data_IF_683711867890
#
_entry.id   IF_683711867890
#
_cell.length_a   1.000
_cell.length_b   1.000
_cell.length_c   1.000
_cell.angle_alpha   90.00
_cell.angle_beta   90.00
_cell.angle_gamma   90.00
#
_symmetry.space_group_name_H-M   'P 1'
#
loop_
_entity.id
_entity.type
_entity.pdbx_description
1 polymer ?
#
# COMPACT_ATOMS: atom_id res chain seq x y z
N UNK A 1 36.56 1.79 9.95
CA UNK A 1 36.48 0.12 10.15
C UNK A 1 35.98 -0.70 8.86
N UNK A 2 36.55 -1.61 8.30
CA UNK A 2 35.53 -2.20 7.30
C UNK A 2 35.15 -3.36 7.65
N UNK A 3 34.00 -3.17 7.73
CA UNK A 3 33.01 -4.73 7.92
C UNK A 3 33.55 -6.24 7.16
N UNK A 4 34.08 -6.37 8.12
CA UNK A 4 33.82 -8.17 7.14
C UNK A 4 32.20 -8.01 6.55
N UNK A 5 32.30 -8.23 5.34
CA UNK A 5 31.23 -8.68 4.89
C UNK A 5 30.07 -9.99 5.77
N UNK A 6 29.48 -10.04 6.65
CA UNK A 6 28.63 -10.62 7.11
C UNK A 6 28.29 -11.74 5.31
N UNK A 7 28.24 -13.30 5.49
CA UNK A 7 27.77 -14.13 4.78
C UNK A 7 26.14 -13.72 4.67
N UNK A 8 25.72 -13.41 3.49
CA UNK A 8 24.51 -13.30 2.94
C UNK A 8 23.99 -14.38 4.01
N UNK A 9 22.31 -14.07 3.90
CA UNK A 9 21.49 -15.56 4.71
C UNK A 9 20.76 -15.84 3.73
N UNK A 10 20.97 -17.64 3.87
CA UNK A 10 20.43 -18.21 2.73
C UNK A 10 18.49 -18.07 2.47
N UNK A 11 18.15 -17.69 1.68
CA UNK A 11 16.88 -17.79 1.42
C UNK A 11 16.73 -18.44 0.24
N UNK A 12 15.53 -18.96 -0.08
CA UNK A 12 14.60 -20.09 -1.02
C UNK A 12 14.03 -18.90 -1.92
N UNK A 13 14.66 -18.17 -2.77
CA UNK A 13 13.93 -17.52 -3.64
C UNK A 13 13.86 -17.80 -5.12
N UNK A 14 12.91 -17.26 -5.97
CA UNK A 14 12.17 -17.77 -7.57
C UNK A 14 13.57 -17.59 -8.23
N UNK A 15 13.65 -18.23 -9.28
CA UNK A 15 14.56 -18.94 -10.34
C UNK A 15 15.28 -17.61 -11.12
N UNK A 16 14.37 -16.65 -11.20
CA UNK A 16 15.03 -15.31 -11.60
C UNK A 16 16.16 -14.33 -10.64
N UNK A 17 16.12 -14.89 -9.44
CA UNK A 17 17.11 -14.01 -8.50
C UNK A 17 18.25 -14.98 -7.81
N UNK A 18 19.10 -14.39 -8.04
CA UNK A 18 20.16 -14.90 -7.73
C UNK A 18 20.40 -15.02 -5.56
N UNK A 19 20.48 -16.06 -5.11
CA UNK A 19 20.60 -15.96 -3.60
C UNK A 19 21.95 -15.58 -3.11
N UNK A 20 23.13 -15.93 -3.57
CA UNK A 20 24.21 -15.36 -3.39
C UNK A 20 24.75 -13.89 -3.37
N UNK A 21 23.61 -13.02 -4.82
CA UNK A 21 24.23 -11.39 -5.03
C UNK A 21 23.25 -11.02 -4.43
N UNK A 22 23.89 -9.51 -3.30
CA UNK A 22 22.85 -8.99 -3.01
C UNK A 22 23.47 -8.39 -1.44
N UNK A 23 22.87 -8.15 -0.71
CA UNK A 23 22.60 -7.52 0.97
C UNK A 23 21.74 -8.04 1.86
N UNK A 24 22.10 -7.82 3.38
CA UNK A 24 21.00 -8.26 3.84
C UNK A 24 21.04 -7.18 5.67
N UNK A 25 20.26 -6.46 5.64
CA UNK A 25 19.92 -5.78 6.77
C UNK A 25 18.62 -6.48 8.37
N UNK A 26 19.25 -6.37 9.26
CA UNK A 26 18.43 -6.67 10.27
C UNK A 26 17.90 -5.24 11.16
N UNK A 27 16.81 -5.63 11.22
CA UNK A 27 15.90 -4.83 12.28
C UNK A 27 15.61 -5.41 13.66
N UNK A 28 16.10 -5.29 14.75
CA UNK A 28 16.59 -6.25 15.85
C UNK A 28 15.13 -5.13 17.15
N UNK A 29 14.85 -4.33 16.98
CA UNK A 29 13.67 -3.10 17.42
C UNK A 29 12.64 -3.63 17.23
N UNK A 30 12.15 -4.01 15.96
CA UNK A 30 10.84 -4.12 15.49
C UNK A 30 9.49 -5.27 16.24
N UNK A 31 8.89 -5.07 16.99
CA UNK A 31 7.87 -6.23 17.90
C UNK A 31 7.39 -6.78 16.85
N UNK A 32 7.44 -8.50 17.06
CA UNK A 32 6.27 -9.42 16.61
C UNK A 32 5.10 -9.15 16.18
N UNK A 33 4.53 -8.23 16.90
CA UNK A 33 2.88 -7.94 17.53
C UNK A 33 2.62 -6.63 16.06
N UNK A 34 4.00 -5.79 15.71
CA UNK A 34 3.28 -4.65 14.68
C UNK A 34 2.96 -5.33 13.61
N UNK A 35 1.91 -4.50 13.15
CA UNK A 35 0.84 -4.69 11.60
C UNK A 35 1.58 -3.87 11.12
N UNK A 36 2.93 -3.13 10.58
CA UNK A 36 3.54 -2.34 9.81
C UNK A 36 4.96 -2.61 9.84
N UNK A 37 5.93 -2.07 8.34
CA UNK A 37 7.16 -2.62 8.53
C UNK A 37 7.96 -1.10 8.60
N UNK A 38 9.22 -1.20 9.13
CA UNK A 38 9.69 0.46 9.15
C UNK A 38 10.56 0.12 8.05
N UNK A 39 10.07 0.12 6.50
CA UNK A 39 11.16 0.17 5.55
C UNK A 39 9.81 0.65 4.28
N UNK A 40 10.75 1.40 3.17
CA UNK A 40 9.81 2.25 2.34
C UNK A 40 11.08 1.62 0.89
N UNK A 41 10.64 0.93 -0.03
CA UNK A 41 10.93 0.96 -1.42
C UNK A 41 11.50 2.75 -2.23
N UNK A 42 12.36 2.45 -2.75
CA UNK A 42 12.40 4.08 -3.16
C UNK A 42 12.65 3.81 -5.15
N UNK A 43 12.02 3.40 -5.48
CA UNK A 43 11.64 3.30 -7.17
C UNK A 43 12.50 4.22 -7.66
N UNK A 44 12.81 5.45 -7.50
CA UNK A 44 13.18 6.75 -8.65
C UNK A 44 14.63 6.34 -8.18
N UNK A 45 14.57 6.62 -6.90
CA UNK A 45 16.12 7.00 -5.97
C UNK A 45 16.56 5.35 -6.68
N UNK A 46 15.96 4.20 -6.73
CA UNK A 46 17.14 2.80 -6.52
C UNK A 46 17.27 2.57 -5.40
N UNK A 47 16.66 2.95 -4.15
CA UNK A 47 17.70 2.64 -3.23
C UNK A 47 15.73 2.14 -2.10
N UNK A 48 16.57 1.60 -0.95
CA UNK A 48 15.19 1.39 -0.03
C UNK A 48 15.62 2.34 1.25
N UNK A 49 14.66 2.92 1.79
CA UNK A 49 14.70 3.36 3.28
C UNK A 49 14.10 2.78 4.28
N UNK A 50 15.37 2.67 5.39
CA UNK A 50 15.11 1.63 6.85
C UNK A 50 14.90 2.69 7.76
N UNK A 51 14.11 2.46 9.18
CA UNK A 51 14.21 3.21 10.26
C UNK A 51 15.18 2.05 11.38
N UNK A 52 15.92 3.01 11.64
CA UNK A 52 16.28 2.33 13.23
C UNK A 52 16.49 2.98 14.32
N UNK A 53 16.50 2.34 15.51
CA UNK A 53 16.53 3.16 16.52
C UNK A 53 17.94 3.53 16.52
N UNK A 54 17.86 4.81 17.43
CA UNK A 54 19.48 5.90 17.68
C UNK A 54 19.41 5.76 19.15
N UNK A 55 20.29 6.34 19.67
CA UNK A 55 20.64 6.57 21.55
C UNK A 55 19.34 7.67 21.75
N UNK A 56 18.71 8.54 20.53
CA UNK A 56 17.97 9.25 21.04
C UNK A 56 16.83 9.90 19.93
N UNK A 57 15.65 8.61 19.86
CA UNK A 57 14.94 8.57 19.22
C UNK A 57 15.36 7.58 17.68
N UNK A 58 14.98 8.24 16.59
CA UNK A 58 15.06 7.23 15.06
C UNK A 58 16.18 7.71 14.37
N UNK A 59 16.97 6.95 13.62
CA UNK A 59 17.30 7.80 12.32
C UNK A 59 17.00 6.89 10.96
N UNK A 60 16.49 7.55 10.05
CA UNK A 60 16.16 6.75 8.62
C UNK A 60 17.67 7.06 7.71
N UNK A 61 17.71 5.35 7.70
CA UNK A 61 18.74 5.11 6.73
C UNK A 61 18.75 5.13 5.13
N UNK A 62 18.92 5.41 3.92
CA UNK A 62 18.71 5.32 2.89
C UNK A 62 19.98 4.40 1.99
N UNK A 63 19.84 3.18 1.55
CA UNK A 63 20.51 1.94 1.18
C UNK A 63 20.57 2.04 -0.43
N UNK A 64 21.47 2.03 -0.75
CA UNK A 64 21.61 1.59 -2.88
C UNK A 64 21.01 0.05 -2.62
N UNK A 65 19.94 0.27 -3.72
CA UNK A 65 19.46 -1.22 -4.01
C UNK A 65 20.49 -2.05 -4.35
N UNK A 66 21.27 -1.77 -5.32
CA UNK A 66 22.28 -2.41 -6.33
C UNK A 66 23.45 -2.60 -5.22
N UNK A 67 23.76 -2.35 -4.50
CA UNK A 67 25.01 -2.47 -3.87
C UNK A 67 25.12 -2.10 -1.97
N UNK A 68 23.84 -1.97 -1.77
CA UNK A 68 24.32 -2.07 -0.08
C UNK A 68 24.84 -0.92 0.34
N UNK A 69 25.28 0.22 -0.04
CA UNK A 69 25.81 1.27 -0.29
C UNK A 69 25.09 2.51 0.39
N UNK A 70 25.41 2.82 2.12
CA UNK A 70 24.67 3.92 2.33
C UNK A 70 24.59 5.04 2.05
N UNK A 71 23.34 5.53 1.16
CA UNK A 71 23.43 6.76 0.56
C UNK A 71 23.38 8.24 0.94
N UNK A 72 22.41 7.85 2.42
CA UNK A 72 22.64 9.11 3.44
C UNK A 72 21.89 8.14 4.84
N UNK A 73 22.02 9.03 6.05
CA UNK A 73 21.52 8.94 6.89
C UNK A 73 20.76 10.08 7.45
N UNK A 74 19.76 10.00 8.33
CA UNK A 74 19.07 11.21 9.03
C UNK A 74 20.07 11.75 10.52
N UNK A 75 20.24 12.88 10.73
CA UNK A 75 19.71 13.06 12.42
C UNK A 75 19.08 12.35 13.21
N UNK A 76 19.22 11.85 14.32
CA UNK A 76 18.88 11.55 14.97
C UNK A 76 16.91 12.55 15.14
N UNK A 77 16.06 11.46 14.77
CA UNK A 77 14.51 12.47 14.85
C UNK A 77 13.65 11.71 16.01
N UNK A 78 12.89 12.45 16.60
CA UNK A 78 12.26 12.59 18.21
C UNK A 78 11.01 12.66 17.42
N UNK A 79 10.11 11.24 17.58
CA UNK A 79 8.95 11.52 17.36
C UNK A 79 8.58 11.74 18.64
N UNK A 80 6.76 12.06 18.62
CA UNK A 80 6.00 12.54 19.53
C UNK A 80 5.98 11.36 20.67
N UNK A 81 5.29 11.20 22.05
CA UNK A 81 5.32 10.77 23.20
C UNK A 81 4.50 9.78 22.63
N UNK A 82 4.66 8.12 22.67
CA UNK A 82 3.40 7.79 22.46
C UNK A 82 2.06 7.50 22.99
N UNK A 83 0.53 7.57 22.59
CA UNK A 83 -0.15 7.69 23.10
C UNK A 83 -0.09 6.16 24.18
N UNK A 84 -1.21 6.40 25.38
CA UNK A 84 -1.04 4.73 26.11
C UNK A 84 -1.95 4.12 25.01
N UNK A 85 -1.51 2.50 25.00
CA UNK A 85 -1.62 1.42 24.71
C UNK A 85 -0.94 1.30 23.58
N UNK A 86 -0.24 2.00 22.79
CA UNK A 86 1.05 2.18 21.77
C UNK A 86 1.83 0.97 21.20
N UNK A 87 1.94 0.53 22.68
CA UNK A 87 3.35 -1.00 22.83
C UNK A 87 2.58 -2.03 22.44
N UNK A 88 0.78 -2.14 22.44
CA UNK A 88 0.29 -3.36 22.26
C UNK A 88 0.37 -4.11 23.23
N UNK A 89 -0.50 -5.52 22.91
CA UNK A 89 -1.02 -6.67 23.58
C UNK A 89 -0.91 -7.44 23.00
N UNK A 90 0.19 -8.49 22.45
CA UNK A 90 -0.30 -9.69 21.56
C UNK A 90 -1.13 -10.61 22.53
N UNK A 91 -1.31 -10.87 23.85
CA UNK A 91 -2.20 -11.83 24.27
C UNK A 91 -3.65 -11.53 23.97
N UNK A 92 -3.83 -10.34 23.56
CA UNK A 92 -5.59 -9.65 23.19
C UNK A 92 -5.79 -9.17 22.19
N UNK A 93 -4.44 -9.76 21.21
CA UNK A 93 -4.03 -9.68 19.67
C UNK A 93 -4.05 -8.41 19.13
N UNK A 94 -3.85 -7.11 20.30
CA UNK A 94 -3.66 -5.88 19.90
C UNK A 94 -2.07 -5.36 19.51
N UNK A 95 -2.24 -5.07 18.22
CA UNK A 95 -0.78 -4.77 17.23
C UNK A 95 0.03 -3.55 18.20
N UNK A 96 0.96 -3.53 17.75
CA UNK A 96 1.79 -2.50 18.46
C UNK A 96 2.07 -1.35 17.75
N UNK A 97 2.23 -0.13 17.53
CA UNK A 97 2.38 1.09 16.94
C UNK A 97 3.86 1.58 16.97
N UNK A 98 4.39 1.58 16.02
CA UNK A 98 5.80 2.01 15.76
C UNK A 98 5.93 3.56 15.03
N UNK A 99 7.28 3.85 14.99
CA UNK A 99 7.15 5.11 13.94
C UNK A 99 7.83 4.44 13.22
N UNK A 100 7.60 4.99 11.67
CA UNK A 100 7.58 3.91 10.32
C UNK A 100 7.96 4.84 9.24
N UNK A 101 8.24 4.95 7.87
CA UNK A 101 8.25 5.55 6.86
C UNK A 101 7.80 4.61 5.96
N UNK A 102 7.45 5.70 4.71
CA UNK A 102 7.13 5.93 3.52
C UNK A 102 7.32 6.91 2.92
N UNK A 103 7.43 6.55 1.62
CA UNK A 103 7.57 7.33 0.25
C UNK A 103 6.60 8.19 -0.25
N UNK A 104 6.69 9.30 -0.97
CA UNK A 104 5.68 10.09 -2.06
C UNK A 104 6.53 10.81 -3.21
N UNK A 105 6.21 10.28 -4.27
CA UNK A 105 6.35 11.27 -5.70
C UNK A 105 5.35 12.40 -5.39
N UNK A 106 5.78 13.63 -5.24
CA UNK A 106 5.21 14.45 -5.51
C UNK A 106 5.91 15.58 -6.34
N UNK A 107 5.18 16.30 -7.71
CA UNK A 107 5.81 17.33 -8.25
C UNK A 107 7.28 17.11 -8.76
N UNK A 108 7.01 15.68 -9.28
CA UNK A 108 7.89 15.46 -9.76
C UNK A 108 9.42 14.85 -8.85
N UNK A 109 9.51 14.91 -7.37
CA UNK A 109 10.16 14.97 -6.31
C UNK A 109 10.00 13.68 -5.81
N UNK A 110 10.58 12.57 -5.27
CA UNK A 110 10.62 11.36 -4.86
C UNK A 110 11.26 12.12 -3.03
N UNK A 111 10.49 11.64 -2.33
CA UNK A 111 10.87 12.16 -0.69
C UNK A 111 10.75 10.24 0.25
N UNK A 112 11.36 10.83 0.78
CA UNK A 112 11.41 9.74 2.01
C UNK A 112 10.71 10.54 3.52
N UNK A 113 9.47 9.69 4.07
CA UNK A 113 8.39 10.32 4.86
C UNK A 113 8.68 9.61 6.21
N UNK A 114 9.46 10.04 7.42
CA UNK A 114 9.38 9.46 8.46
C UNK A 114 7.95 9.88 9.25
N UNK A 115 6.98 8.82 9.87
CA UNK A 115 6.10 9.12 10.74
C UNK A 115 6.14 8.55 12.13
N UNK A 116 5.20 9.23 12.43
CA UNK A 116 4.69 8.71 14.20
C UNK A 116 3.30 9.14 14.24
N UNK A 117 2.86 8.68 15.21
CA UNK A 117 1.69 8.94 16.06
C UNK A 117 1.65 8.82 17.91
N UNK A 118 1.13 9.90 18.17
CA UNK A 118 1.29 10.13 19.73
C UNK A 118 1.18 11.96 20.19
N UNK A 119 1.63 11.99 21.63
CA UNK A 119 1.48 13.13 21.89
C UNK A 119 2.44 14.35 21.86
N UNK A 120 2.43 15.55 20.86
CA UNK A 120 3.40 16.90 21.34
C UNK A 120 3.46 17.21 21.93
N UNK A 121 4.43 17.75 22.62
CA UNK A 121 4.44 18.50 24.25
C UNK A 121 3.65 18.49 25.09
N UNK A 122 3.05 16.64 25.52
CA UNK A 122 3.21 16.00 26.56
C UNK A 122 4.15 16.46 27.58
N UNK A 123 4.11 16.66 28.87
CA UNK A 123 4.70 17.08 29.77
C UNK A 123 3.91 16.61 31.27
N UNK A 124 4.68 16.98 32.74
CA UNK A 124 4.14 16.87 33.75
C UNK A 124 3.24 18.12 33.69
N UNK A 125 3.09 18.82 33.10
CA UNK A 125 2.16 20.28 33.10
C UNK A 125 1.00 20.54 32.29
N UNK A 126 1.52 19.49 30.74
CA UNK A 126 0.57 19.46 29.88
C UNK A 126 0.03 18.10 29.15
N UNK A 127 -1.10 18.50 28.84
CA UNK A 127 -1.15 17.07 28.46
C UNK A 127 -0.62 16.94 26.71
N UNK A 128 -0.73 18.14 26.13
CA UNK A 128 0.08 18.04 24.59
C UNK A 128 -0.99 18.03 23.71
N UNK A 129 -0.61 17.89 22.51
CA UNK A 129 -1.71 17.53 21.37
C UNK A 129 -1.48 16.32 20.62
N UNK A 130 -2.30 15.55 20.47
CA UNK A 130 -2.01 14.43 19.83
C UNK A 130 -2.23 14.35 18.30
N UNK A 131 -1.17 13.94 17.55
CA UNK A 131 -0.89 14.40 15.84
C UNK A 131 -0.09 13.09 15.48
N UNK A 132 -0.04 12.96 14.27
CA UNK A 132 0.70 12.58 13.23
C UNK A 132 1.95 13.26 12.82
N UNK A 133 3.10 12.49 13.69
CA UNK A 133 3.77 13.55 12.86
C UNK A 133 4.67 13.44 11.67
N UNK A 134 5.25 13.99 10.79
CA UNK A 134 5.59 13.88 9.70
C UNK A 134 7.57 14.30 10.10
N UNK A 135 8.34 13.64 9.40
CA UNK A 135 9.61 13.96 9.03
C UNK A 135 10.36 13.64 7.62
N UNK A 136 10.01 14.89 6.83
CA UNK A 136 10.16 14.59 5.17
C UNK A 136 11.71 14.90 5.00
N UNK A 137 12.06 13.94 4.41
CA UNK A 137 13.95 14.35 3.45
C UNK A 137 13.80 14.00 1.72
N UNK A 138 14.76 14.45 1.50
CA UNK A 138 14.42 14.37 -0.60
C UNK A 138 15.08 13.10 -0.16
N UNK A 139 14.36 11.98 -0.92
CA UNK A 139 15.53 10.56 -1.31
C UNK A 139 16.41 10.94 -2.03
N UNK A 140 17.24 11.91 -2.73
CA UNK A 140 18.31 11.75 -3.50
C UNK A 140 19.50 12.80 -2.53
N UNK A 141 19.16 12.61 -1.79
CA UNK A 141 19.87 13.73 -0.40
C UNK A 141 21.22 12.87 -0.24
N UNK A 142 22.06 12.99 0.19
CA UNK A 142 23.74 13.15 0.91
C UNK A 142 24.01 12.93 2.00
N UNK A 143 25.04 12.44 2.93
CA UNK A 143 25.35 12.86 4.03
C UNK A 143 24.98 12.15 5.17
N UNK A 144 25.97 12.20 6.05
CA UNK A 144 25.41 11.16 7.58
C UNK A 144 24.66 11.23 8.55
N UNK A 145 24.12 13.46 8.89
CA UNK A 145 23.67 13.18 9.71
C UNK A 145 22.46 14.46 8.81
N UNK A 146 21.88 13.98 7.78
CA UNK A 146 20.75 14.98 7.18
C UNK A 146 19.60 15.45 8.27
N UNK A 147 19.62 16.55 8.39
CA UNK A 147 18.12 17.29 8.75
C UNK A 147 16.58 16.97 8.07
N UNK A 148 15.31 16.55 8.72
CA UNK A 148 14.46 17.00 7.75
C UNK A 148 14.41 17.79 6.97
N UNK A 149 13.30 18.27 5.79
CA UNK A 149 13.69 19.74 4.96
C UNK A 149 12.19 20.10 5.44
N UNK A 150 11.79 19.42 6.61
CA UNK A 150 9.67 19.69 7.08
C UNK A 150 9.92 18.75 7.87
N UNK A 151 9.29 19.37 9.23
CA UNK A 151 8.64 18.37 10.18
C UNK A 151 6.71 19.42 10.20
N UNK A 152 6.12 18.00 9.83
CA UNK A 152 4.91 18.77 9.62
C UNK A 152 3.59 17.58 10.94
N UNK A 153 3.03 18.76 11.82
CA UNK A 153 2.51 17.72 12.76
C UNK A 153 0.63 17.80 12.10
N UNK A 154 0.37 16.40 12.04
CA UNK A 154 -1.54 16.71 11.53
C UNK A 154 -1.62 16.32 12.58
N UNK A 155 -3.41 17.23 13.33
CA UNK A 155 -3.74 17.18 14.19
C UNK A 155 -4.13 15.67 14.28
N UNK A 156 -4.77 14.43 15.48
CA UNK A 156 -5.68 13.56 14.66
C UNK A 156 -6.64 13.65 16.25
N UNK A 157 -7.12 12.60 16.28
CA UNK A 157 -8.05 12.07 17.38
C UNK A 157 -7.88 10.11 17.09
N UNK A 158 -7.14 9.65 17.94
CA UNK A 158 -6.94 8.46 17.54
C UNK A 158 -6.76 7.34 18.27
N UNK A 159 -7.74 6.41 18.37
CA UNK A 159 -6.59 4.88 19.49
C UNK A 159 -5.62 4.51 18.58
N UNK A 160 -4.65 3.88 19.52
CA UNK A 160 -3.78 2.69 18.72
C UNK A 160 -4.25 2.04 17.79
N UNK A 161 -3.90 1.88 16.91
CA UNK A 161 -4.31 1.10 15.92
C UNK A 161 -4.78 2.15 14.67
N UNK A 162 -5.63 2.78 15.03
CA UNK A 162 -6.40 3.61 13.72
C UNK A 162 -5.82 4.43 13.22
N UNK A 163 -4.35 4.74 13.14
CA UNK A 163 -4.13 5.89 11.95
C UNK A 163 -3.41 4.78 10.66
N UNK A 164 -3.66 5.28 9.80
CA UNK A 164 -2.59 4.82 8.13
C UNK A 164 -2.44 6.31 7.68
N UNK A 165 -1.20 5.64 7.40
CA UNK A 165 -0.63 7.46 6.52
C UNK A 165 -0.14 6.15 4.81
N UNK A 166 -0.97 6.97 3.76
CA UNK A 166 -0.63 6.28 2.53
C UNK A 166 0.00 7.28 1.90
N UNK A 167 0.35 6.91 0.44
CA UNK A 167 1.10 8.19 -0.76
C UNK A 167 0.65 8.08 -1.92
N UNK A 168 -0.71 6.85 -1.85
CA UNK A 168 -1.48 6.84 -3.25
C UNK A 168 -1.68 7.99 -3.54
N UNK A 169 -2.11 8.45 -4.46
CA UNK A 169 -2.65 10.07 -5.57
C UNK A 169 -1.33 10.90 -5.87
N UNK A 170 0.07 10.94 -5.53
CA UNK A 170 1.18 11.58 -4.98
C UNK A 170 1.38 12.31 -4.10
N UNK A 171 0.38 12.34 -3.05
CA UNK A 171 0.57 13.35 -1.85
C UNK A 171 0.37 12.05 -0.72
N UNK A 172 1.10 12.69 0.64
CA UNK A 172 0.67 12.05 1.63
C UNK A 172 -0.62 12.03 2.09
N UNK A 173 -1.49 10.92 2.68
CA UNK A 173 -2.53 10.82 3.28
C UNK A 173 -2.87 10.29 4.57
N UNK A 174 -3.04 11.03 5.48
CA UNK A 174 -2.96 10.68 6.89
C UNK A 174 -4.60 10.24 7.27
N UNK A 175 -4.98 9.05 7.54
CA UNK A 175 -6.03 8.96 7.53
C UNK A 175 -6.23 8.30 9.63
N UNK A 176 -7.19 8.30 10.49
CA UNK A 176 -7.60 8.20 11.32
C UNK A 176 -9.38 7.57 11.76
N UNK A 177 -9.19 7.41 12.83
CA UNK A 177 -10.76 7.29 13.33
C UNK A 177 -11.09 5.45 13.40
N UNK A 178 -10.98 5.02 12.38
CA UNK A 178 -11.29 3.20 12.62
C UNK A 178 -9.22 2.59 12.32
N UNK A 179 -9.36 1.14 12.50
CA UNK A 179 -8.53 0.17 11.65
C UNK A 179 -8.80 0.12 10.28
N UNK A 180 -7.67 0.17 9.66
CA UNK A 180 -8.06 -0.71 8.02
C UNK A 180 -7.22 1.04 7.18
N UNK A 181 -6.78 0.46 5.90
CA UNK A 181 -6.37 1.33 4.99
C UNK A 181 -7.27 2.48 4.41
N UNK A 182 -8.73 2.46 4.71
CA UNK A 182 -8.92 3.65 4.58
C UNK A 182 -9.79 4.32 5.89
N UNK A 183 -9.20 4.81 6.72
CA UNK A 183 -10.04 5.35 7.85
C UNK A 183 -10.90 5.85 7.59
N UNK A 184 -12.12 6.56 8.30
CA UNK A 184 -12.70 6.96 8.31
C UNK A 184 -12.49 8.92 8.17
N UNK A 185 -11.69 9.27 8.62
CA UNK A 185 -11.01 10.90 8.88
C UNK A 185 -10.01 10.77 8.15
N UNK A 186 -9.79 11.89 7.34
CA UNK A 186 -8.12 12.12 6.60
C UNK A 186 -8.04 13.57 6.57
N UNK A 187 -6.63 13.53 5.97
CA UNK A 187 -6.09 14.84 5.85
C UNK A 187 -4.77 14.55 4.84
N UNK A 188 -5.22 15.61 3.54
CA UNK A 188 -3.71 15.58 2.56
C UNK A 188 -3.03 16.37 3.11
N UNK A 189 -1.44 15.96 2.96
CA UNK A 189 -0.11 16.93 2.85
C UNK A 189 0.08 16.87 1.68
N UNK A 190 0.76 18.04 1.41
CA UNK A 190 1.54 18.53 0.91
C UNK A 190 3.32 18.76 1.12
N UNK A 191 4.00 17.64 1.45
CA UNK A 191 4.84 17.51 1.81
C UNK A 191 6.25 18.39 1.00
N UNK A 192 6.27 19.29 -0.23
CA UNK A 192 6.85 20.62 -0.65
C UNK A 192 6.38 21.79 0.15
N UNK A 193 5.00 21.62 0.63
CA UNK A 193 4.92 23.32 1.36
C UNK A 193 4.51 23.10 2.91
N UNK A 194 4.12 22.10 3.47
CA UNK A 194 3.95 21.43 5.02
C UNK A 194 2.29 21.66 5.00
N UNK A 195 1.38 22.36 3.85
CA UNK A 195 0.12 23.01 3.89
C UNK A 195 -0.65 21.50 4.10
N UNK A 196 -1.71 21.24 5.19
CA UNK A 196 -2.26 20.37 6.06
C UNK A 196 -4.14 20.42 5.22
N UNK A 197 -4.46 19.47 4.45
CA UNK A 197 -6.11 19.94 4.02
C UNK A 197 -6.75 18.52 4.54
N UNK A 198 -7.49 19.10 5.62
CA UNK A 198 -8.75 17.75 6.38
C UNK A 198 -9.78 17.91 5.44
N UNK A 199 -10.28 16.34 5.30
CA UNK A 199 -11.22 15.70 4.99
C UNK A 199 -12.05 15.13 6.00
N UNK A 200 -12.78 15.89 7.02
CA UNK A 200 -13.72 15.38 7.63
C UNK A 200 -15.08 14.87 7.70
N UNK A 201 -15.48 15.29 6.17
CA UNK A 201 -16.68 14.52 6.12
C UNK A 201 -16.90 14.59 4.70
N UNK A 202 -16.30 13.28 4.18
CA UNK A 202 -16.36 12.99 2.83
C UNK A 202 -17.68 12.71 2.34
N UNK A 203 -18.53 12.93 2.95
CA UNK A 203 -19.80 12.66 2.02
C UNK A 203 -20.37 13.97 1.47
N UNK A 204 -19.79 15.22 2.14
CA UNK A 204 -20.11 16.20 1.56
C UNK A 204 -19.01 16.54 0.61
N UNK A 205 -18.05 15.83 -0.01
CA UNK A 205 -17.28 16.13 -1.22
C UNK A 205 -17.54 15.99 -2.71
N UNK A 206 -19.00 15.19 -2.56
CA UNK A 206 -19.17 14.53 -3.47
C UNK A 206 -20.65 15.03 -3.76
N UNK A 207 -21.27 15.91 -4.46
CA UNK A 207 -22.74 16.31 -4.65
C UNK A 207 -23.86 15.20 -5.05
N UNK A 208 -23.10 14.33 -6.02
CA UNK A 208 -24.11 12.95 -5.96
C UNK A 208 -24.37 12.73 -4.38
N UNK A 209 -23.80 12.36 -3.45
CA UNK A 209 -24.19 12.04 -2.61
C UNK A 209 -25.40 12.16 -1.62
N UNK A 210 -25.93 14.12 -1.75
CA UNK A 210 -27.36 14.10 -1.60
C UNK A 210 -28.45 13.96 -2.63
N UNK A 211 -27.50 13.44 -3.63
CA UNK A 211 -29.04 12.60 -4.80
C UNK A 211 -29.36 11.20 -4.19
N UNK A 212 -27.88 10.61 -3.49
CA UNK A 212 -28.58 9.07 -3.21
C UNK A 212 -29.81 8.78 -2.37
N UNK A 213 -30.25 7.75 -2.52
CA UNK A 213 -31.25 7.57 -1.59
C UNK A 213 -30.61 7.20 0.32
N UNK A 214 -29.15 6.66 0.32
CA UNK A 214 -28.58 6.43 0.96
C UNK A 214 -27.44 7.27 0.90
N UNK A 215 -26.56 7.90 2.00
CA UNK A 215 -25.33 8.13 1.34
C UNK A 215 -24.63 8.35 2.86
N UNK A 216 -23.38 7.75 3.13
CA UNK A 216 -22.68 7.57 4.61
C UNK A 216 -22.06 7.04 4.57
N UNK A 217 -20.71 6.75 5.24
CA UNK A 217 -19.28 6.24 5.38
C UNK A 217 -18.81 6.42 3.84
N UNK A 218 -18.77 7.56 3.37
CA UNK A 218 -17.91 7.74 2.21
C UNK A 218 -16.15 7.95 2.73
N UNK A 219 -15.44 7.57 1.29
CA UNK A 219 -13.84 7.92 2.49
C UNK A 219 -13.14 8.41 1.00
N UNK A 220 -12.23 8.77 1.77
CA UNK A 220 -11.18 9.60 0.78
C UNK A 220 -9.94 8.50 0.66
N UNK A 221 -9.85 8.23 -0.79
CA UNK A 221 -9.33 6.26 -1.27
C UNK A 221 -7.73 7.28 -1.58
N UNK A 222 -7.44 8.31 -1.85
CA UNK A 222 -6.33 8.32 -1.99
C UNK A 222 -6.60 10.63 -2.05
N UNK A 223 -5.03 10.86 -2.09
CA UNK A 223 -5.05 12.31 -2.25
C UNK A 223 -4.23 13.09 -3.60
N UNK A 224 -4.93 13.72 -4.22
CA UNK A 224 -4.08 13.57 -5.51
C UNK A 224 -4.18 15.10 -5.52
N UNK A 225 -3.19 15.54 -6.86
CA UNK A 225 -2.85 17.27 -6.95
C UNK A 225 -4.37 18.28 -7.65
N UNK A 226 -5.40 17.07 -8.39
CA UNK A 226 -6.55 17.87 -8.53
C UNK A 226 -7.61 17.86 -7.23
N UNK A 227 -7.27 17.32 -6.28
CA UNK A 227 -8.22 16.75 -5.21
C UNK A 227 -8.16 15.49 -4.72
N UNK A 228 -8.91 14.56 -3.56
CA UNK A 228 -9.07 13.80 -3.27
C UNK A 228 -10.03 12.51 -4.26
N UNK A 229 -9.63 11.49 -4.15
CA UNK A 229 -10.45 10.66 -4.44
C UNK A 229 -11.34 9.89 -3.41
N UNK A 230 -12.63 10.38 -3.87
CA UNK A 230 -13.68 10.01 -3.00
C UNK A 230 -14.38 8.78 -3.58
N UNK A 231 -14.40 7.38 -2.70
CA UNK A 231 -15.66 6.54 -2.96
C UNK A 231 -16.79 6.80 -2.04
N UNK A 232 -17.80 6.22 -2.10
CA UNK A 232 -19.39 6.58 -1.47
C UNK A 232 -19.51 5.41 -0.76
N UNK A 233 -19.97 5.87 0.46
CA UNK A 233 -19.93 4.27 1.05
C UNK A 233 -21.83 3.88 0.61
N UNK A 234 -22.19 3.97 -0.45
CA UNK A 234 -23.28 3.54 -1.05
C UNK A 234 -22.96 3.28 -2.45
N UNK A 235 -22.08 3.01 -3.15
CA UNK A 235 -21.63 3.10 -4.45
C UNK A 235 -21.73 4.29 -4.83
N UNK A 236 -20.32 4.57 -6.38
CA UNK A 236 -20.50 5.66 -6.88
C UNK A 236 -18.81 5.93 -6.01
N UNK A 237 -17.96 6.95 -7.16
CA UNK A 237 -17.03 7.19 -6.89
C UNK A 237 -16.19 8.58 -7.54
N UNK A 238 -15.59 9.61 -7.49
CA UNK A 238 -15.05 10.74 -8.27
C UNK A 238 -14.18 11.65 -7.64
N UNK A 239 -13.42 12.55 -8.56
CA UNK A 239 -12.37 13.63 -8.14
C UNK A 239 -13.65 14.67 -8.00
N UNK A 240 -13.78 15.72 -6.72
CA UNK A 240 -14.82 16.45 -6.68
C UNK A 240 -14.45 17.32 -7.63
N UNK A 241 -15.79 18.24 -8.49
CA UNK A 241 -15.64 18.76 -9.26
C UNK A 241 -14.48 18.74 -11.02
N UNK A 242 -14.36 17.40 -10.99
CA UNK A 242 -13.88 16.98 -12.33
C UNK A 242 -14.50 15.99 -12.75
N UNK A 243 -14.50 14.63 -12.13
CA UNK A 243 -15.29 13.47 -13.02
C UNK A 243 -15.86 12.49 -11.97
N UNK A 244 -16.64 11.65 -12.36
CA UNK A 244 -17.60 11.00 -11.23
C UNK A 244 -18.24 9.66 -11.91
N UNK A 245 -17.76 8.56 -11.31
CA UNK A 245 -17.79 7.05 -11.69
C UNK A 245 -19.48 6.66 -13.03
N UNK A 246 -20.57 7.67 -12.72
CA UNK A 246 -21.52 7.75 -14.20
C UNK A 246 -20.33 8.15 -15.16
N UNK A 247 -19.96 8.89 -15.34
CA UNK A 247 -18.79 9.71 -16.77
C UNK A 247 -18.08 8.34 -16.97
N UNK A 248 -17.61 7.44 -16.50
CA UNK A 248 -16.48 6.68 -16.44
C UNK A 248 -16.43 5.35 -16.53
N UNK A 249 -17.96 4.89 -16.36
CA UNK A 249 -18.37 3.27 -16.36
C UNK A 249 -17.48 2.45 -17.99
N UNK A 250 -16.58 1.30 -17.44
CA UNK A 250 -16.27 0.30 -18.18
C UNK A 250 -17.81 0.17 -19.44
N UNK A 251 -17.10 -0.45 -20.65
CA UNK A 251 -17.89 -0.93 -21.61
C UNK A 251 -18.27 -2.10 -21.24
N UNK A 252 -19.75 -2.50 -20.99
CA UNK A 252 -20.59 -3.71 -20.87
C UNK A 252 -21.36 -3.31 -19.19
N UNK A 253 -21.00 -2.16 -18.67
CA UNK A 253 -21.41 -1.63 -17.48
C UNK A 253 -22.50 -0.72 -18.04
N UNK A 254 -23.79 -0.90 -18.47
CA UNK A 254 -25.11 -0.18 -18.20
C UNK A 254 -25.70 0.37 -17.19
N UNK A 255 -25.91 -0.35 -16.29
CA UNK A 255 -26.43 0.33 -14.83
C UNK A 255 -25.67 1.60 -14.32
N UNK A 256 -26.18 2.90 -14.19
CA UNK A 256 -25.91 3.68 -13.85
C UNK A 256 -26.04 3.89 -12.63
N UNK A 257 -26.74 3.22 -11.97
CA UNK A 257 -27.11 2.69 -10.54
C UNK A 257 -27.21 1.25 -10.02
N UNK A 258 -26.42 0.73 -9.84
CA UNK A 258 -26.64 -0.11 -8.60
C UNK A 258 -27.92 -1.02 -8.17
N UNK A 259 -27.05 -1.95 -6.90
CA UNK A 259 -28.33 -2.28 -6.03
C UNK A 259 -29.13 -0.95 -5.32
N UNK A 260 -30.57 -1.19 -4.83
CA UNK A 260 -31.36 -0.64 -4.81
C UNK A 260 -31.11 1.23 -4.78
N UNK A 261 -30.91 1.27 -6.44
CA UNK A 261 -30.89 2.76 -6.99
C UNK A 261 -29.68 3.55 -6.36
N UNK A 262 -28.68 2.40 -6.14
CA UNK A 262 -27.61 3.49 -4.72
C UNK A 262 -26.21 3.59 -6.53
N UNK A 263 -25.88 4.69 -6.64
CA UNK A 263 -24.79 4.70 -7.52
C UNK A 263 -23.71 3.67 -7.96
N UNK A 264 -23.61 3.22 -9.09
CA UNK A 264 -22.72 2.53 -9.42
C UNK A 264 -21.06 2.23 -9.46
N UNK A 265 -20.40 1.50 -9.20
CA UNK A 265 -18.96 1.39 -9.11
C UNK A 265 -18.34 1.59 -7.58
N UNK A 266 -17.50 0.75 -6.96
CA UNK A 266 -16.39 0.94 -6.19
C UNK A 266 -15.46 1.06 -5.99
N UNK A 267 -14.76 1.82 -5.14
CA UNK A 267 -13.21 1.88 -5.35
C UNK A 267 -12.94 1.10 -4.67
N UNK A 268 -11.82 -0.32 -5.09
CA UNK A 268 -11.15 -0.93 -4.21
C UNK A 268 -10.21 -0.41 -4.13
N UNK A 269 -9.01 0.42 -4.49
CA UNK A 269 -7.48 0.67 -4.14
C UNK A 269 -6.66 1.56 -5.26
N UNK A 270 -5.63 2.45 -4.93
CA UNK A 270 -4.95 3.19 -5.48
C UNK A 270 -3.71 3.06 -5.22
N UNK A 271 -2.64 2.98 -6.64
CA UNK A 271 -1.37 2.72 -6.93
C UNK A 271 -0.81 3.35 -7.81
N UNK A 272 0.00 4.48 -7.51
CA UNK A 272 0.79 5.10 -8.23
C UNK A 272 -0.39 6.00 -8.92
N UNK A 273 -0.91 6.32 -10.68
CA UNK A 273 -1.61 7.22 -10.92
C UNK A 273 -2.58 6.51 -11.42
N UNK A 274 -2.94 5.40 -11.15
CA UNK A 274 -3.81 4.70 -11.14
C UNK A 274 -4.91 3.88 -9.97
N UNK A 275 -6.06 3.51 -9.87
CA UNK A 275 -7.06 2.87 -9.51
C UNK A 275 -7.79 1.55 -9.89
N UNK A 276 -7.96 1.02 -9.03
CA UNK A 276 -8.94 -0.21 -9.59
C UNK A 276 -10.54 -0.08 -8.87
N UNK A 277 -11.38 -0.22 -9.53
CA UNK A 277 -12.71 -0.55 -9.73
C UNK A 277 -13.00 -1.73 -9.52
N UNK A 278 -14.03 -1.84 -8.78
CA UNK A 278 -15.52 -2.75 -9.17
C UNK A 278 -16.54 -2.10 -9.50
N UNK A 279 -17.09 -3.22 -10.35
CA UNK A 279 -18.61 -2.80 -10.95
C UNK A 279 -19.90 -3.89 -11.20
N UNK A 280 -20.98 -3.33 -10.53
CA UNK A 280 -22.01 -4.57 -10.61
C UNK A 280 -22.63 -4.62 -11.98
N UNK A 281 -22.89 -5.71 -12.46
CA UNK A 281 -23.59 -6.06 -13.94
C UNK A 281 -24.94 -5.90 -14.04
N UNK A 282 -25.49 -6.50 -12.59
CA UNK A 282 -27.27 -6.52 -12.14
C UNK A 282 -28.01 -5.86 -12.23
N UNK A 283 -27.42 -4.46 -12.37
CA UNK A 283 -28.33 -3.42 -12.35
C UNK A 283 -29.19 -3.59 -10.48
N UNK A 284 -30.35 -2.59 -10.50
CA UNK A 284 -31.16 -2.54 -9.52
C UNK A 284 -31.71 -3.58 -8.66
N UNK A 285 -31.60 -4.66 -9.45
CA UNK A 285 -32.10 -6.02 -8.67
C UNK A 285 -31.13 -7.16 -8.48
N UNK A 286 -30.07 -6.79 -8.58
CA UNK A 286 -28.56 -7.71 -8.80
C UNK A 286 -29.14 -9.00 -9.95
N UNK A 287 -27.93 -9.44 -10.33
CA UNK A 287 -27.84 -10.37 -11.08
C UNK A 287 -26.88 -11.53 -10.88
N UNK A 288 -26.89 -12.94 -11.03
CA UNK A 288 -25.89 -13.67 -10.79
C UNK A 288 -24.44 -13.72 -11.45
N UNK A 289 -24.34 -12.50 -12.17
CA UNK A 289 -23.26 -12.31 -12.95
C UNK A 289 -22.21 -11.47 -12.72
N UNK A 290 -20.92 -12.39 -13.10
CA UNK A 290 -19.69 -11.82 -12.53
C UNK A 290 -19.70 -10.12 -12.47
N UNK A 291 -18.83 -9.76 -11.36
CA UNK A 291 -18.37 -8.21 -11.28
C UNK A 291 -18.09 -7.66 -12.43
N UNK A 292 -17.84 -6.77 -12.83
CA UNK A 292 -16.63 -6.10 -14.12
C UNK A 292 -15.44 -5.50 -13.10
N UNK A 293 -14.07 -5.91 -13.37
CA UNK A 293 -13.35 -5.16 -12.57
C UNK A 293 -12.74 -4.61 -13.41
N UNK A 294 -11.90 -2.87 -13.27
CA UNK A 294 -11.39 -2.07 -14.37
C UNK A 294 -10.16 -1.16 -13.57
N UNK A 295 -9.19 -0.98 -14.25
CA UNK A 295 -8.03 0.15 -14.00
C UNK A 295 -8.48 1.27 -14.60
N UNK A 296 -7.86 2.13 -13.58
CA UNK A 296 -8.43 3.81 -14.66
C UNK A 296 -7.59 4.82 -14.28
N UNK A 297 -7.25 5.83 -14.66
CA UNK A 297 -6.48 6.68 -14.85
C UNK A 297 -6.36 7.83 -13.71
N UNK A 298 -5.74 7.83 -12.70
CA UNK A 298 -6.54 8.41 -11.28
C UNK A 298 -6.77 9.88 -11.64
N UNK A 299 -6.58 10.76 -12.72
CA UNK A 299 -6.52 11.58 -13.18
C UNK A 299 -7.71 12.18 -13.61
N UNK A 300 -8.14 11.42 -14.55
CA UNK A 300 -9.48 12.07 -15.65
C UNK A 300 -10.45 10.85 -14.96
N UNK A 301 -10.15 9.43 -14.56
CA UNK A 301 -11.02 8.51 -14.71
C UNK A 301 -11.48 7.75 -15.68
N UNK A 302 -10.45 8.00 -16.86
CA UNK A 302 -10.69 6.90 -17.60
C UNK A 302 -10.01 5.52 -18.07
N UNK A 303 -10.67 4.80 -18.40
CA UNK A 303 -11.12 3.36 -18.14
C UNK A 303 -9.96 2.78 -18.84
N UNK A 304 -8.71 2.25 -18.19
CA UNK A 304 -7.57 2.15 -18.98
C UNK A 304 -7.61 0.16 -19.53
N UNK A 305 -7.71 -0.43 -18.20
CA UNK A 305 -8.42 -1.69 -18.78
C UNK A 305 -9.42 -2.56 -18.06
N UNK A 306 -10.36 -3.56 -18.66
CA UNK A 306 -11.29 -4.08 -17.44
C UNK A 306 -11.10 -6.05 -17.88
N UNK A 307 -12.19 -6.39 -17.09
CA UNK A 307 -12.33 -8.28 -17.49
C UNK A 307 -13.17 -7.95 -16.22
N UNK A 308 -13.86 -9.17 -16.66
CA UNK A 308 -14.61 -9.76 -15.62
C UNK A 308 -14.12 -10.75 -15.10
N UNK A 309 -14.64 -10.90 -14.02
CA UNK A 309 -13.80 -11.93 -12.55
C UNK A 309 -15.01 -12.07 -11.52
N UNK A 310 -15.30 -13.33 -10.94
CA UNK A 310 -16.24 -13.85 -10.14
C UNK A 310 -15.54 -13.24 -8.79
N UNK A 311 -14.43 -12.87 -8.58
CA UNK A 311 -14.19 -12.16 -7.40
C UNK A 311 -14.92 -10.98 -6.53
N UNK A 312 -15.32 -10.74 -5.25
CA UNK A 312 -15.81 -9.97 -5.05
C UNK A 312 -15.95 -8.68 -5.13
N UNK A 313 -16.89 -7.46 -5.62
CA UNK A 313 -16.48 -6.17 -5.26
C UNK A 313 -16.63 -5.91 -3.67
N UNK A 314 -15.31 -4.99 -3.17
CA UNK A 314 -15.53 -4.22 -1.70
C UNK A 314 -16.36 -3.71 -1.29
N UNK A 315 -16.87 -3.36 -0.39
CA UNK A 315 -17.84 -2.13 -0.50
C UNK A 315 -16.95 -1.36 0.43
N UNK A 316 -17.21 -0.12 -0.37
CA UNK A 316 -15.87 1.57 0.21
C UNK A 316 -16.62 1.40 1.92
N UNK A 317 -17.34 1.28 2.52
CA UNK A 317 -17.91 1.32 3.46
C UNK A 317 -17.54 0.45 4.79
N UNK A 318 -16.46 -0.67 4.10
CA UNK A 318 -15.66 -0.81 4.90
C UNK A 318 -14.14 -0.32 5.10
N UNK A 319 -13.47 -0.17 6.06
CA UNK A 319 -12.27 0.31 6.21
C UNK A 319 -10.77 -0.58 5.41
N UNK A 320 -11.10 -1.64 5.14
CA UNK A 320 -9.95 -3.15 4.66
C UNK A 320 -10.43 -3.11 3.46
N UNK A 321 -9.48 -3.62 2.97
CA UNK A 321 -9.11 -4.87 1.27
C UNK A 321 -8.38 -6.02 1.80
N UNK A 322 -8.87 -6.45 1.55
CA UNK A 322 -8.28 -8.47 1.41
C UNK A 322 -6.95 -8.33 0.89
N UNK A 323 -6.21 -7.22 -0.20
CA UNK A 323 -5.20 -7.23 -0.76
C UNK A 323 -5.36 -5.83 -1.23
N UNK A 324 -3.64 -5.44 -0.84
CA UNK A 324 -3.66 -4.05 -1.41
C UNK A 324 -2.74 -3.90 -2.83
N UNK A 325 -3.42 -2.88 -3.16
CA UNK A 325 -3.39 -3.35 -5.31
C UNK A 325 -1.59 -2.41 -5.23
N UNK A 326 -1.07 -3.29 -6.10
CA UNK A 326 0.26 -3.14 -6.30
C UNK A 326 0.34 -2.95 -8.02
N UNK A 327 1.75 -2.44 -8.47
CA UNK A 327 2.05 -2.03 -9.77
C UNK A 327 3.34 -2.74 -9.50
N UNK A 328 3.87 -3.04 -11.41
CA UNK A 328 4.96 -3.47 -11.80
C UNK A 328 5.61 -2.12 -11.52
N UNK A 329 6.81 -2.01 -11.66
CA UNK A 329 8.09 -0.85 -11.47
C UNK A 329 7.69 -0.24 -12.82
N UNK A 330 7.65 -0.52 -14.10
CA UNK A 330 7.63 0.32 -15.09
C UNK A 330 5.79 0.68 -15.50
N UNK A 331 5.08 0.44 -14.45
CA UNK A 331 3.28 0.62 -14.60
C UNK A 331 2.73 -0.14 -15.37
N UNK A 332 3.55 -0.78 -16.52
CA UNK A 332 2.65 -2.10 -17.09
C UNK A 332 1.55 -2.46 -16.54
N UNK A 333 2.05 -3.42 -15.34
CA UNK A 333 1.15 -4.45 -15.10
C UNK A 333 0.26 -3.65 -13.81
N UNK A 334 -1.05 -3.86 -13.40
CA UNK A 334 -1.64 -3.84 -12.32
C UNK A 334 -2.42 -4.90 -11.63
N UNK A 335 -2.12 -5.37 -10.14
CA UNK A 335 -3.01 -6.04 -9.41
C UNK A 335 -3.43 -6.04 -8.17
N UNK A 336 -4.28 -6.70 -7.82
CA UNK A 336 -5.15 -6.61 -5.94
C UNK A 336 -5.47 -8.45 -5.80
N UNK A 337 -4.88 -9.13 -5.65
CA UNK A 337 -5.09 -10.69 -5.08
C UNK A 337 -5.67 -11.27 -6.62
N UNK A 338 -6.66 -11.65 -6.57
CA UNK A 338 -6.88 -12.26 -7.78
C UNK A 338 -7.15 -11.81 -9.16
N UNK A 339 -7.12 -10.82 -8.96
CA UNK A 339 -7.29 -9.62 -10.15
C UNK A 339 -5.98 -9.04 -10.45
N UNK A 340 -5.58 -9.48 -11.97
CA UNK A 340 -4.29 -9.07 -12.74
C UNK A 340 -4.70 -8.00 -13.96
N UNK A 341 -4.07 -7.13 -14.24
CA UNK A 341 -4.35 -6.47 -15.77
C UNK A 341 -2.82 -6.26 -16.55
N UNK A 342 -2.93 -6.63 -17.74
CA UNK A 342 -1.81 -5.90 -18.57
C UNK A 342 -2.55 -4.58 -18.91
N UNK A 343 -2.14 -2.85 -18.89
CA UNK A 343 -2.72 -2.07 -18.88
C UNK A 343 -1.96 -1.85 -20.53
N UNK A 344 -0.83 -1.79 -21.34
CA UNK A 344 -0.62 -1.80 -22.73
C UNK A 344 -1.53 -2.65 -23.45
N UNK A 345 -2.00 -3.98 -23.07
CA UNK A 345 -3.20 -4.48 -24.38
C UNK A 345 -4.32 -4.34 -23.58
N UNK A 346 -4.86 -3.32 -22.42
CA UNK A 346 -5.87 -3.23 -21.90
C UNK A 346 -6.87 -4.74 -21.43
N UNK A 347 -6.26 -5.71 -21.41
CA UNK A 347 -6.82 -7.07 -20.71
C UNK A 347 -6.80 -7.52 -19.22
N UNK A 348 -7.49 -7.88 -18.63
CA UNK A 348 -7.69 -8.66 -17.30
C UNK A 348 -7.27 -9.84 -17.43
N UNK A 349 -7.04 -10.57 -16.23
CA UNK A 349 -6.48 -11.59 -16.32
C UNK A 349 -7.41 -11.68 -14.87
N UNK A 350 -8.41 -12.82 -14.64
CA UNK A 350 -9.22 -13.40 -13.11
C UNK A 350 -8.54 -15.21 -12.95
N UNK A 351 -7.52 -14.56 -11.78
CA UNK A 351 -6.60 -15.85 -11.20
C UNK A 351 -7.47 -16.16 -9.80
N UNK A 352 -9.13 -15.76 -9.46
CA UNK A 352 -10.03 -16.25 -8.94
C UNK A 352 -10.15 -17.95 -8.87
N UNK A 353 -10.13 -18.76 -8.31
CA UNK A 353 -10.61 -20.35 -8.38
C UNK A 353 -11.71 -20.71 -9.15
N UNK A 354 -11.75 -21.09 -9.81
CA UNK A 354 -12.81 -22.09 -10.32
C UNK A 354 -13.06 -23.59 -10.81
N UNK A 355 -13.80 -24.30 -10.07
CA UNK A 355 -13.98 -26.05 -9.39
C UNK A 355 -12.73 -26.30 -9.51
N UNK A 356 -11.78 -27.04 -10.21
CA UNK A 356 -10.49 -27.80 -9.58
C UNK A 356 -9.66 -26.73 -9.94
N UNK A 357 -9.19 -25.46 -9.87
CA UNK A 357 -8.49 -24.24 -10.14
C UNK A 357 -8.50 -23.83 -8.70
N UNK A 358 -7.42 -23.76 -8.13
CA UNK A 358 -7.38 -22.85 -6.51
C UNK A 358 -7.30 -21.33 -7.13
N UNK A 359 -7.73 -20.47 -5.86
CA UNK A 359 -7.57 -18.64 -6.24
C UNK A 359 -5.76 -18.91 -6.51
N UNK A 360 -5.10 -17.58 -6.56
CA UNK A 360 -3.89 -17.63 -6.82
C UNK A 360 -4.13 -15.57 -6.49
N UNK A 361 -3.49 -15.28 -5.03
CA UNK A 361 -3.78 -13.82 -4.75
C UNK A 361 -2.15 -13.28 -5.11
N UNK A 362 -1.55 -12.52 -5.64
CA UNK A 362 -0.82 -11.71 -6.50
C UNK A 362 -0.28 -10.49 -5.19
N UNK A 363 1.40 -10.47 -4.93
CA UNK A 363 1.81 -9.32 -4.21
C UNK A 363 3.05 -8.85 -4.47
N UNK A 364 3.44 -9.41 -5.81
CA UNK A 364 4.28 -8.67 -6.70
C UNK A 364 4.25 -8.86 -8.10
N UNK A 365 4.93 -7.91 -9.18
CA UNK A 365 4.54 -7.95 -10.04
C UNK A 365 5.99 -7.53 -11.06
N UNK A 366 6.42 -8.29 -11.78
CA UNK A 366 8.11 -7.98 -13.04
C UNK A 366 7.17 -7.28 -14.26
N UNK A 367 8.11 -6.26 -14.32
CA UNK A 367 8.12 -5.58 -15.82
C UNK A 367 7.88 -6.36 -16.64
N UNK A 368 8.83 -7.76 -16.80
CA UNK A 368 8.65 -8.46 -17.37
C UNK A 368 7.14 -9.40 -17.86
N UNK A 369 6.38 -8.93 -16.97
CA UNK A 369 4.71 -10.02 -17.05
C UNK A 369 4.97 -10.72 -15.77
N UNK A 370 5.79 -11.67 -15.43
CA UNK A 370 6.04 -12.32 -14.06
C UNK A 370 5.51 -11.95 -12.95
N UNK A 371 4.70 -12.51 -12.57
CA UNK A 371 4.01 -12.48 -11.27
C UNK A 371 4.05 -13.28 -9.92
N UNK A 372 4.58 -12.81 -8.89
CA UNK A 372 4.84 -13.76 -7.29
C UNK A 372 3.43 -13.59 -6.48
N UNK A 373 2.65 -14.72 -5.84
CA UNK A 373 1.82 -15.21 -5.16
C UNK A 373 1.64 -16.27 -4.45
N UNK A 374 0.64 -16.23 -3.76
CA UNK A 374 0.15 -17.20 -2.84
C UNK A 374 -1.00 -17.80 -3.34
N UNK A 375 -1.03 -19.20 -3.58
CA UNK A 375 -2.37 -19.73 -4.03
C UNK A 375 -2.54 -19.56 -2.10
N UNK A 376 -4.62 -19.20 -2.37
CA UNK A 376 -5.30 -19.51 -1.49
C UNK A 376 -6.30 -20.93 -1.16
N UNK A 377 -6.01 -21.09 0.25
CA UNK A 377 -6.42 -22.58 0.90
C UNK A 377 -8.01 -22.10 1.11
N UNK A 378 -8.79 -22.83 1.12
CA UNK A 378 -10.27 -22.56 1.82
C UNK A 378 -10.19 -22.81 3.10
N UNK A 379 -9.28 -23.75 4.22
CA UNK A 379 -9.22 -23.74 5.24
C UNK A 379 -8.34 -24.65 5.92
N UNK A 380 -7.76 -24.35 6.79
CA UNK A 380 -6.62 -24.20 8.09
C UNK A 380 -6.44 -25.86 8.39
N UNK A 381 -5.80 -26.75 7.03
CA UNK A 381 -4.76 -27.57 7.46
C UNK A 381 -3.46 -27.57 6.93
N UNK A 382 -2.51 -27.92 8.07
CA UNK A 382 -1.08 -28.40 7.73
C UNK A 382 -0.11 -27.44 7.94
N UNK A 383 0.59 -27.63 8.77
CA UNK A 383 2.19 -27.02 8.86
C UNK A 383 3.14 -26.51 8.15
N UNK A 384 2.36 -27.14 6.91
CA UNK A 384 2.67 -26.18 5.71
C UNK A 384 2.68 -25.14 5.30
N UNK A 385 3.72 -23.79 5.32
CA UNK A 385 3.33 -22.75 4.87
C UNK A 385 2.82 -22.50 3.77
N UNK A 386 2.48 -21.25 2.73
CA UNK A 386 1.80 -20.47 1.97
C UNK A 386 2.54 -21.54 0.82
N UNK A 387 1.68 -21.64 0.01
CA UNK A 387 2.22 -22.15 -1.43
C UNK A 387 2.45 -21.22 -2.23
N UNK A 388 3.24 -20.94 -2.73
CA UNK A 388 4.33 -19.45 -3.34
C UNK A 388 4.43 -19.97 -4.92
N UNK A 389 3.68 -18.90 -5.88
CA UNK A 389 3.30 -19.53 -7.17
C UNK A 389 3.91 -18.50 -7.72
N UNK A 390 4.93 -18.70 -9.02
CA UNK A 390 5.00 -17.60 -10.41
C UNK A 390 4.16 -17.71 -11.45
N UNK A 391 3.18 -16.62 -11.91
CA UNK A 391 2.53 -16.26 -12.56
C UNK A 391 2.57 -15.54 -14.22
N UNK A 392 2.24 -16.16 -15.24
CA UNK A 392 3.18 -15.53 -16.33
C UNK A 392 1.91 -14.78 -16.87
N UNK A 393 1.95 -13.41 -16.45
CA UNK A 393 0.83 -12.62 -17.10
C UNK A 393 0.43 -11.77 -18.59
N UNK A 394 1.72 -12.44 -18.95
CA UNK A 394 1.68 -12.01 -20.78
C UNK A 394 1.04 -13.17 -21.62
N UNK A 395 0.46 -14.12 -21.00
CA UNK A 395 -0.34 -15.51 -21.47
C UNK A 395 -1.78 -15.13 -21.03
N UNK A 396 -3.07 -15.65 -22.37
CA UNK A 396 -4.31 -15.30 -21.92
C UNK A 396 -4.76 -15.52 -20.78
N UNK A 397 -3.88 -17.18 -20.29
CA UNK A 397 -4.88 -17.51 -19.33
C UNK A 397 -3.79 -17.32 -17.67
N UNK A 398 -2.68 -16.99 -17.89
CA UNK A 398 -2.03 -16.80 -16.46
C UNK A 398 -1.35 -17.78 -16.12
N UNK A 399 -0.59 -18.97 -17.57
CA UNK A 399 0.08 -19.98 -16.67
C UNK A 399 0.56 -20.01 -15.31
N UNK A 400 0.71 -20.63 -14.14
CA UNK A 400 1.21 -20.61 -13.11
C UNK A 400 1.59 -21.69 -12.51
N UNK A 401 3.03 -21.46 -11.85
CA UNK A 401 3.80 -22.37 -11.35
C UNK A 401 3.80 -22.54 -9.69
N UNK A 402 3.92 -23.70 -9.30
CA UNK A 402 4.29 -23.57 -7.71
C UNK A 402 5.90 -23.63 -7.83
N UNK A 403 6.35 -22.65 -7.09
CA UNK A 403 7.59 -22.36 -6.86
C UNK A 403 8.64 -23.03 -5.74
N UNK A 404 7.91 -24.26 -5.13
CA UNK A 404 8.38 -24.98 -3.99
C UNK A 404 8.00 -24.89 -2.29
N UNK A 405 8.14 -25.74 -1.70
CA UNK A 405 7.83 -25.31 -0.07
C UNK A 405 8.57 -24.48 0.38
N UNK A 406 8.83 -23.24 1.06
CA UNK A 406 9.87 -22.36 2.03
C UNK A 406 10.28 -21.37 0.96
N UNK A 407 9.63 -21.21 0.01
CA UNK A 407 10.38 -20.45 -1.33
C UNK A 407 9.55 -19.31 -0.31
N UNK A 408 10.37 -17.65 -0.37
CA UNK A 408 10.02 -16.42 -0.31
C UNK A 408 9.57 -15.67 -1.45
N UNK A 409 8.18 -15.17 -1.72
CA UNK A 409 8.22 -14.22 -2.77
C UNK A 409 8.73 -12.84 -2.05
N UNK A 410 8.95 -12.21 -3.57
CA UNK A 410 9.42 -10.98 -3.30
C UNK A 410 8.46 -9.88 -3.11
N UNK A 411 8.68 -9.02 -1.93
CA UNK A 411 7.97 -7.88 -1.48
C UNK A 411 8.09 -7.11 -2.30
N UNK A 412 8.92 -6.69 -3.37
CA UNK A 412 8.96 -5.80 -4.63
C UNK A 412 9.74 -6.25 -5.56
N UNK A 413 9.67 -6.26 -6.99
CA UNK A 413 10.51 -6.55 -7.88
C UNK A 413 11.59 -5.53 -8.70
N UNK A 414 12.07 -5.98 -9.41
CA UNK A 414 12.79 -4.96 -10.28
C UNK A 414 13.47 -3.76 -9.61
N UNK A 415 13.68 -3.73 -8.27
CA UNK A 415 14.42 -2.81 -7.55
C UNK A 415 15.49 -2.02 -8.26
N UNK A 416 16.00 -1.68 -9.37
CA UNK A 416 17.42 -1.67 -9.55
C UNK A 416 17.87 -3.34 -10.00
N UNK A 417 17.39 -4.15 -10.52
CA UNK A 417 17.27 -5.07 -11.17
C UNK A 417 17.45 -6.15 -9.83
N UNK A 418 16.87 -5.98 -8.75
CA UNK A 418 16.68 -6.81 -7.62
C UNK A 418 15.15 -7.36 -7.34
N UNK A 419 15.36 -8.17 -6.44
CA UNK A 419 14.14 -8.40 -5.39
C UNK A 419 14.30 -7.83 -4.27
N UNK A 420 13.45 -7.40 -3.53
CA UNK A 420 13.61 -7.04 -2.22
C UNK A 420 12.45 -8.19 -1.37
N UNK A 421 13.19 -8.68 -0.29
CA UNK A 421 12.68 -10.10 0.48
C UNK A 421 12.46 -9.41 1.36
N UNK A 422 11.29 -9.39 2.67
CA UNK A 422 11.09 -9.14 3.92
C UNK A 422 10.77 -10.61 4.56
N UNK A 423 11.66 -10.65 5.35
CA UNK A 423 11.12 -11.74 6.61
C UNK A 423 11.34 -11.73 8.05
N UNK A 424 11.25 -12.27 8.82
CA UNK A 424 11.74 -12.48 10.47
C UNK A 424 12.74 -13.87 10.28
N UNK A 425 13.62 -13.63 11.05
CA UNK A 425 14.81 -14.58 11.13
C UNK A 425 14.11 -15.37 12.24
N UNK A 426 15.03 -16.42 12.58
CA UNK A 426 15.08 -17.31 13.96
C UNK A 426 14.78 -16.80 15.09
N UNK A 427 15.35 -15.45 15.62
CA UNK A 427 15.61 -14.73 16.11
C UNK A 427 14.24 -13.92 16.43
N UNK A 428 13.38 -13.69 15.63
CA UNK A 428 11.74 -13.30 15.26
C UNK A 428 12.51 -11.71 14.74
N UNK A 429 13.98 -11.29 14.47
CA UNK A 429 14.24 -9.59 13.91
C UNK A 429 13.69 -9.64 13.10
N UNK A 430 13.24 -8.77 12.07
CA UNK A 430 13.00 -8.13 10.59
C UNK A 430 14.22 -8.30 10.08
N UNK A 431 14.26 -9.09 8.74
CA UNK A 431 15.50 -9.06 7.93
C UNK A 431 14.94 -8.73 6.65
N UNK A 432 15.82 -7.38 6.42
CA UNK A 432 15.13 -7.24 4.87
C UNK A 432 16.78 -7.55 3.87
N UNK A 433 15.81 -8.07 2.91
CA UNK A 433 17.40 -8.86 2.06
C UNK A 433 17.08 -8.34 0.30
N UNK A 434 18.11 -7.97 -0.20
CA UNK A 434 18.17 -7.82 -1.43
C UNK A 434 18.50 -8.60 -2.45
N UNK A 435 17.94 -9.19 -3.73
CA UNK A 435 18.95 -10.32 -4.11
C UNK A 435 18.97 -9.96 -5.33
N UNK A 436 19.77 -9.98 -6.39
CA UNK A 436 19.67 -9.42 -7.65
C UNK A 436 19.66 -10.33 -8.66
N UNK A 437 18.90 -9.86 -9.33
CA UNK A 437 18.44 -10.92 -10.60
C UNK A 437 19.34 -11.60 -11.42
N UNK A 438 19.20 -12.53 -12.00
CA UNK A 438 20.68 -13.29 -12.85
C UNK A 438 20.92 -13.09 -14.71
#
# INVERSE_FOLDING_TARGET
>A
MIRSAEPLAKLSVPSAYNPTKGWDETLNWVPESVGTLPLSPLPNAGAVALMHVASNGYTVMVTAADSGQLRWMSAPWNPPTPVEGAEGNPEYGEAAEIPDVTDVVQDGQEYVVAYAHGMRGKDDLHEGTEVVRLAVYPADASGSSLKPVREIDVPVSASPGEVHVSSAGGRVLVGWGEEGQFPQWTAAVDVASGQVTEYEDANALLPQCEQAVVCSSSRVMAATADGPLVGMGSGGFGIPGRWFSDDVRPAGVNAAVGVLDSWNGSVYGVEGDHFLAGWHTGGTYGGDSDPVWSVHDLRTGKVQARMECGYEVADVSEPNRDYPVITSPGGRYLAAGPVAFDLEKKQGLCLQGDGDRKTIALSSIRDDGTAYGAVMEDTATGDAGPVIAEVDLTTATGEAKVLGAGTDAPFVTSLQGSGLFVNRDEDGNVRVSLRRER
#
